data_IF_972600590316
#
_entry.id   IF_972600590316
#
_cell.length_a   1.000
_cell.length_b   1.000
_cell.length_c   1.000
_cell.angle_alpha   90.00
_cell.angle_beta   90.00
_cell.angle_gamma   90.00
#
_symmetry.space_group_name_H-M   'P 1'
#
loop_
_entity.id
_entity.type
_entity.pdbx_description
1 polymer ?
#
# COMPACT_ATOMS: atom_id res chain seq x y z
N UNK A 1 25.12 -13.58 6.44
CA UNK A 1 25.13 -12.85 6.56
C UNK A 1 26.32 -11.51 7.14
N UNK A 2 26.92 -10.74 6.19
CA UNK A 2 27.55 -9.22 6.26
C UNK A 2 27.29 -9.09 7.74
N UNK A 3 28.42 -8.75 8.42
CA UNK A 3 27.96 -8.13 9.68
C UNK A 3 28.17 -6.39 9.63
N UNK A 4 28.68 -6.53 8.52
CA UNK A 4 28.88 -4.70 7.89
C UNK A 4 27.62 -4.50 7.95
N UNK A 5 26.12 -4.92 7.57
CA UNK A 5 25.09 -4.57 7.40
C UNK A 5 23.75 -4.60 8.74
N UNK A 6 24.65 -5.05 9.95
CA UNK A 6 24.14 -4.69 11.38
C UNK A 6 24.60 -2.94 11.23
N UNK A 7 23.24 -2.70 11.73
CA UNK A 7 22.96 -1.37 12.60
C UNK A 7 23.59 -1.47 13.74
N UNK A 8 24.11 0.00 14.42
CA UNK A 8 24.20 0.33 15.46
C UNK A 8 23.50 1.01 15.87
N UNK A 9 23.51 1.92 17.45
CA UNK A 9 22.42 2.59 18.19
C UNK A 9 22.66 3.93 17.19
N UNK A 10 22.92 4.48 17.13
CA UNK A 10 23.85 5.67 16.31
C UNK A 10 23.09 5.99 14.88
N UNK A 11 22.82 4.56 14.24
CA UNK A 11 22.02 4.85 12.72
C UNK A 11 20.19 4.68 12.71
N UNK A 12 19.87 4.47 14.53
CA UNK A 12 18.40 4.90 14.84
C UNK A 12 17.76 5.78 15.01
N UNK A 13 18.55 6.74 15.78
CA UNK A 13 18.60 8.34 15.99
C UNK A 13 17.19 8.39 14.37
N UNK A 14 15.73 8.92 15.41
CA UNK A 14 14.44 9.74 14.35
C UNK A 14 14.36 8.56 13.43
N UNK A 15 14.81 7.46 14.27
CA UNK A 15 13.50 5.41 13.58
C UNK A 15 13.02 5.06 14.92
N UNK A 16 13.61 4.90 15.95
CA UNK A 16 12.79 4.28 17.03
C UNK A 16 13.72 4.98 18.39
N UNK A 17 13.16 5.66 19.22
CA UNK A 17 13.50 6.09 20.71
C UNK A 17 13.32 4.51 22.01
N UNK A 18 14.43 4.89 23.01
CA UNK A 18 14.61 3.85 23.77
C UNK A 18 14.99 2.70 23.24
N UNK A 19 15.86 2.35 22.29
CA UNK A 19 16.72 0.97 21.85
C UNK A 19 16.84 0.40 22.87
N UNK A 20 16.93 -0.89 22.74
CA UNK A 20 17.53 -2.01 23.77
C UNK A 20 18.18 -2.91 23.13
N UNK A 21 17.66 -3.25 21.70
CA UNK A 21 18.66 -4.03 21.14
C UNK A 21 17.42 -4.60 19.84
N UNK A 22 17.93 -5.81 18.99
CA UNK A 22 17.55 -6.31 17.85
C UNK A 22 16.55 -7.10 17.77
N UNK A 23 15.87 -7.38 17.17
CA UNK A 23 15.16 -8.59 17.03
C UNK A 23 15.29 -9.36 15.71
N UNK A 24 16.01 -10.68 15.63
CA UNK A 24 16.05 -11.15 14.20
C UNK A 24 14.57 -12.00 13.45
N UNK A 25 14.62 -11.49 12.23
CA UNK A 25 13.52 -12.20 11.70
C UNK A 25 13.72 -12.89 10.64
N UNK A 26 13.38 -14.21 10.28
CA UNK A 26 14.26 -15.38 8.81
C UNK A 26 13.78 -13.87 7.93
N UNK A 27 14.97 -14.07 6.97
CA UNK A 27 14.73 -13.41 5.50
C UNK A 27 14.85 -14.76 4.91
N UNK A 28 14.24 -14.63 3.57
CA UNK A 28 14.31 -15.35 2.54
C UNK A 28 14.15 -14.89 0.83
N UNK A 29 14.35 -14.97 0.15
CA UNK A 29 14.73 -14.39 -1.17
C UNK A 29 13.87 -15.19 -2.41
N UNK A 30 12.73 -14.59 -2.66
CA UNK A 30 11.96 -15.15 -4.03
C UNK A 30 11.60 -14.56 -4.95
N UNK A 31 11.66 -15.25 -6.32
CA UNK A 31 11.57 -14.93 -7.79
C UNK A 31 12.64 -15.59 -8.20
N UNK A 32 13.25 -15.42 -9.68
CA UNK A 32 12.86 -14.17 -10.20
C UNK A 32 11.73 -13.52 -10.67
N UNK A 33 11.09 -12.64 -10.63
CA UNK A 33 9.54 -12.04 -11.00
C UNK A 33 9.48 -11.54 -12.35
N UNK A 34 8.98 -11.82 -13.04
CA UNK A 34 8.60 -11.34 -14.48
C UNK A 34 7.98 -10.16 -14.59
N UNK A 35 8.32 -8.41 -14.56
CA UNK A 35 7.02 -7.53 -14.35
C UNK A 35 7.21 -6.70 -15.62
N UNK A 36 6.10 -6.72 -16.13
CA UNK A 36 6.18 -5.31 -17.32
C UNK A 36 5.19 -4.32 -16.54
N UNK A 37 5.78 -3.24 -15.89
CA UNK A 37 4.90 -1.89 -15.32
C UNK A 37 5.82 -1.08 -16.34
N UNK A 38 4.94 0.35 -15.87
CA UNK A 38 5.79 1.53 -15.69
C UNK A 38 6.78 2.14 -15.73
N UNK A 39 6.92 1.78 -14.24
CA UNK A 39 7.97 1.77 -13.37
C UNK A 39 9.02 0.48 -13.16
N UNK A 40 8.06 -0.50 -12.70
CA UNK A 40 8.88 -1.79 -12.87
C UNK A 40 9.03 -2.79 -14.17
N UNK A 41 9.70 -2.47 -14.78
CA UNK A 41 10.10 -3.84 -16.06
C UNK A 41 11.23 -4.48 -15.86
N UNK A 42 11.00 -5.88 -15.89
CA UNK A 42 12.37 -6.59 -15.85
C UNK A 42 12.23 -7.65 -15.00
N UNK A 43 13.59 -8.50 -14.44
CA UNK A 43 13.31 -9.41 -13.68
C UNK A 43 13.33 -9.02 -11.79
N UNK A 44 12.71 -9.31 -11.05
CA UNK A 44 13.03 -8.77 -9.64
C UNK A 44 12.95 -10.07 -8.75
N UNK A 45 14.10 -10.13 -7.95
CA UNK A 45 14.49 -10.77 -6.83
C UNK A 45 13.82 -9.76 -5.58
N UNK A 46 12.61 -10.85 -5.03
CA UNK A 46 11.85 -9.83 -3.80
C UNK A 46 12.29 -10.45 -2.39
N UNK A 47 12.49 -9.42 -1.60
CA UNK A 47 13.17 -10.19 -0.05
C UNK A 47 11.96 -10.10 0.67
N UNK A 48 11.67 -11.13 1.07
CA UNK A 48 10.62 -11.37 2.41
C UNK A 48 10.88 -11.83 3.81
N UNK A 49 10.40 -10.69 4.97
CA UNK A 49 10.58 -11.16 6.40
C UNK A 49 9.51 -12.24 6.85
N UNK A 50 9.57 -13.46 7.49
CA UNK A 50 8.45 -13.54 7.99
C UNK A 50 8.44 -14.74 8.96
N UNK A 51 7.65 -14.92 9.64
CA UNK A 51 7.80 -16.00 10.90
C UNK A 51 6.28 -17.42 10.26
N UNK A 52 6.15 -17.45 9.58
CA UNK A 52 5.27 -18.20 9.30
C UNK A 52 5.58 -19.53 7.73
N UNK A 53 5.66 -20.52 8.14
CA UNK A 53 6.17 -21.16 6.97
C UNK A 53 5.37 -21.58 5.72
N UNK A 54 5.97 -21.85 5.25
CA UNK A 54 5.64 -21.88 3.38
C UNK A 54 5.41 -20.46 2.58
N UNK A 55 5.30 -19.72 3.10
CA UNK A 55 5.09 -18.01 2.89
C UNK A 55 5.79 -18.34 1.33
N UNK A 56 7.31 -18.04 1.55
CA UNK A 56 8.33 -18.03 0.17
C UNK A 56 8.15 -18.83 -0.73
N UNK A 57 7.84 -20.29 -0.31
CA UNK A 57 7.66 -21.15 -0.81
C UNK A 57 6.30 -21.03 -2.05
N UNK A 58 5.19 -20.62 -1.65
CA UNK A 58 4.11 -20.06 -1.92
C UNK A 58 4.14 -18.95 -3.34
N UNK A 59 4.56 -18.28 -2.61
CA UNK A 59 5.06 -16.63 -3.30
C UNK A 59 5.55 -17.17 -4.63
N UNK A 60 6.69 -17.89 -4.56
CA UNK A 60 7.56 -18.48 -5.50
C UNK A 60 7.03 -19.64 -6.51
N UNK A 61 6.14 -20.16 -5.69
CA UNK A 61 5.10 -20.74 -6.82
C UNK A 61 4.38 -20.46 -7.78
N UNK A 62 3.79 -19.18 -7.60
CA UNK A 62 2.75 -17.82 -7.84
C UNK A 62 3.76 -17.41 -9.19
N UNK A 63 4.61 -16.74 -8.50
CA UNK A 63 5.90 -16.57 -10.09
C UNK A 63 6.60 -16.84 -10.68
N UNK A 64 6.61 -18.42 -10.29
CA UNK A 64 7.15 -19.09 -11.35
C UNK A 64 6.15 -20.09 -12.49
N UNK A 65 4.89 -20.01 -11.98
CA UNK A 65 3.47 -19.99 -12.75
C UNK A 65 3.27 -18.69 -13.39
N UNK A 66 3.96 -17.79 -13.16
CA UNK A 66 3.07 -16.65 -14.00
C UNK A 66 4.64 -16.41 -15.07
N UNK A 67 5.65 -16.41 -14.44
CA UNK A 67 7.25 -16.65 -15.83
C UNK A 67 6.61 -17.71 -16.49
N UNK A 68 6.21 -18.96 -16.50
CA UNK A 68 6.07 -19.99 -17.62
C UNK A 68 5.07 -19.47 -18.70
N UNK A 69 4.14 -18.28 -18.46
CA UNK A 69 2.91 -17.57 -18.65
C UNK A 69 2.94 -16.41 -19.31
N UNK A 70 4.04 -16.02 -19.28
CA UNK A 70 4.71 -14.19 -20.03
C UNK A 70 4.73 -13.66 -19.29
N UNK A 71 4.59 -13.79 -17.24
CA UNK A 71 5.05 -12.49 -16.39
C UNK A 71 4.11 -11.79 -15.93
N UNK A 72 3.73 -10.59 -15.01
CA UNK A 72 2.62 -10.23 -14.47
C UNK A 72 3.09 -8.36 -15.42
N UNK A 73 1.98 -8.01 -15.86
CA UNK A 73 1.20 -6.58 -16.17
C UNK A 73 0.80 -6.02 -14.97
N UNK A 74 1.72 -4.56 -14.65
CA UNK A 74 1.24 -3.71 -13.37
C UNK A 74 1.03 -2.54 -14.22
N UNK A 75 -0.08 -1.85 -13.12
CA UNK A 75 -0.12 -0.72 -13.89
C UNK A 75 -0.50 0.80 -12.35
N UNK A 76 0.61 1.36 -12.10
CA UNK A 76 0.47 1.86 -10.96
C UNK A 76 -0.63 3.49 -11.54
N UNK A 77 -1.65 3.43 -10.79
CA UNK A 77 -2.38 4.79 -11.18
C UNK A 77 -2.87 5.58 -10.74
N UNK A 78 -2.03 5.64 -9.08
CA UNK A 78 -2.34 6.87 -8.17
C UNK A 78 -1.65 6.89 -6.83
N UNK A 79 -1.13 7.88 -6.28
CA UNK A 79 -0.18 8.23 -5.10
C UNK A 79 -1.04 9.31 -4.51
N UNK A 80 -1.32 9.38 -3.59
CA UNK A 80 -2.17 9.73 -2.80
C UNK A 80 -2.04 9.49 -1.54
N UNK A 81 -1.57 10.66 -0.02
CA UNK A 81 -1.59 10.21 0.62
C UNK A 81 -2.11 11.65 1.96
N UNK A 82 -3.29 11.70 2.48
CA UNK A 82 -3.77 12.60 3.41
C UNK A 82 -3.83 12.44 4.70
N UNK A 83 -3.83 13.98 5.44
CA UNK A 83 -4.74 14.24 7.09
C UNK A 83 -5.32 14.37 6.89
N UNK A 84 -6.58 14.43 7.79
CA UNK A 84 -8.13 14.86 7.72
C UNK A 84 -8.29 15.53 9.08
N UNK A 85 -7.56 16.50 9.66
CA UNK A 85 -8.03 17.67 10.61
C UNK A 85 -10.38 17.78 10.63
N UNK A 86 -10.78 17.84 12.23
CA UNK A 86 -11.63 18.55 11.62
C UNK A 86 -12.02 19.77 13.00
N UNK A 87 -12.66 20.86 11.88
CA UNK A 87 -13.14 21.80 12.53
C UNK A 87 -14.85 21.59 12.92
N UNK A 88 -14.81 22.27 14.52
CA UNK A 88 -15.98 22.15 15.46
C UNK A 88 -16.77 23.42 15.37
N UNK A 89 -17.95 23.67 15.14
CA UNK A 89 -18.96 24.59 15.52
C UNK A 89 -20.10 24.86 16.51
N UNK A 90 -20.39 25.67 16.82
CA UNK A 90 -22.06 25.80 17.92
C UNK A 90 -22.59 25.18 17.00
N UNK A 91 -23.15 25.88 15.76
CA UNK A 91 -24.20 26.06 15.00
C UNK A 91 -23.86 25.72 13.38
N UNK A 92 -24.98 24.95 12.80
CA UNK A 92 -24.71 25.05 11.30
C UNK A 92 -24.54 25.74 10.27
N UNK A 93 -24.70 27.06 10.78
CA UNK A 93 -24.78 28.71 9.79
C UNK A 93 -23.00 28.46 9.77
N UNK A 94 -22.40 28.66 10.85
CA UNK A 94 -21.35 28.85 11.09
C UNK A 94 -20.49 28.12 10.62
N UNK A 95 -20.82 26.80 10.48
CA UNK A 95 -19.90 25.25 9.67
C UNK A 95 -19.67 25.27 8.28
N UNK A 96 -21.27 26.01 7.67
CA UNK A 96 -21.50 26.42 6.02
C UNK A 96 -20.68 27.41 6.04
N UNK A 97 -20.51 28.54 6.80
CA UNK A 97 -19.98 29.78 6.36
C UNK A 97 -18.14 29.26 6.11
N UNK A 98 -18.08 28.85 7.08
CA UNK A 98 -16.43 28.35 7.33
C UNK A 98 -16.45 27.87 5.75
N UNK A 99 -17.40 26.43 5.44
CA UNK A 99 -16.51 25.94 4.20
C UNK A 99 -16.80 26.83 2.89
N UNK A 100 -17.73 27.78 2.87
CA UNK A 100 -17.26 28.88 1.91
C UNK A 100 -15.85 29.83 2.36
N UNK A 101 -15.93 30.22 3.04
CA UNK A 101 -14.14 30.31 3.37
C UNK A 101 -13.00 29.35 2.85
N UNK A 102 -13.56 28.15 2.91
CA UNK A 102 -11.60 27.34 2.75
C UNK A 102 -11.64 27.25 1.28
N UNK A 103 -13.22 26.95 0.76
CA UNK A 103 -13.49 27.02 -0.36
C UNK A 103 -12.71 28.35 -1.47
N UNK A 104 -13.05 29.47 -0.84
CA UNK A 104 -12.20 31.01 -1.59
C UNK A 104 -10.34 30.86 -1.38
N UNK A 105 -10.40 30.23 -0.81
CA UNK A 105 -8.65 30.60 0.41
C UNK A 105 -8.18 28.95 -0.10
N UNK A 106 -8.52 28.04 -0.92
CA UNK A 106 -7.80 26.86 -1.15
C UNK A 106 -6.70 27.19 -1.51
N UNK A 107 -6.40 27.66 -2.29
CA UNK A 107 -4.91 28.13 -2.55
C UNK A 107 -3.90 28.42 -2.13
N UNK A 108 -4.77 29.79 -0.89
CA UNK A 108 -3.68 30.28 0.13
C UNK A 108 -3.09 28.56 1.09
N UNK A 109 -4.29 28.16 1.28
CA UNK A 109 -4.01 26.67 2.26
C UNK A 109 -3.01 25.94 1.79
N UNK A 110 -3.13 25.85 1.01
CA UNK A 110 -2.57 24.63 -0.58
C UNK A 110 -0.89 25.24 0.03
N UNK A 111 -0.76 26.84 -0.35
CA UNK A 111 0.87 26.94 0.03
C UNK A 111 1.15 27.08 0.86
N UNK A 112 0.91 27.48 2.22
CA UNK A 112 0.95 27.20 3.68
C UNK A 112 1.14 26.14 3.98
N UNK A 113 0.29 24.72 3.34
CA UNK A 113 1.21 23.75 3.21
C UNK A 113 2.02 22.77 3.12
N UNK A 114 2.23 23.50 1.53
CA UNK A 114 3.16 23.08 0.83
C UNK A 114 4.80 23.73 1.51
N UNK A 115 4.85 24.54 2.37
CA UNK A 115 5.99 25.62 2.72
C UNK A 115 6.85 24.62 3.72
N UNK A 116 5.70 23.32 4.58
CA UNK A 116 6.35 22.51 5.59
C UNK A 116 7.55 21.41 3.96
N UNK A 117 7.69 21.55 3.20
CA UNK A 117 8.31 20.35 2.36
C UNK A 117 8.62 20.80 0.90
N UNK A 118 10.25 20.21 0.58
CA UNK A 118 10.35 20.64 -0.68
C UNK A 118 10.11 19.33 -1.95
N UNK A 119 9.29 18.49 -1.71
CA UNK A 119 8.91 17.19 -2.16
C UNK A 119 7.75 17.37 -2.52
N UNK A 120 6.77 17.15 -1.61
CA UNK A 120 5.57 16.71 -1.67
C UNK A 120 4.45 17.90 -2.18
N UNK A 121 3.37 17.81 -2.72
CA UNK A 121 2.40 18.54 -3.40
C UNK A 121 1.10 18.37 -2.97
N UNK A 122 0.21 19.54 -2.51
CA UNK A 122 -1.11 19.78 -1.98
C UNK A 122 -1.62 19.32 -3.07
N UNK A 123 -2.80 18.47 -3.25
CA UNK A 123 -3.18 17.85 -4.48
C UNK A 123 -4.62 18.59 -4.89
N UNK A 124 -5.43 18.30 -3.48
CA UNK A 124 -6.80 19.17 -3.18
C UNK A 124 -7.06 19.04 -1.51
N UNK A 125 -8.13 19.90 -1.37
CA UNK A 125 -8.69 19.46 -0.15
C UNK A 125 -9.74 19.54 0.02
N UNK A 126 -10.37 18.41 0.19
CA UNK A 126 -11.92 17.36 0.04
C UNK A 126 -12.45 17.72 1.40
N UNK A 127 -13.45 18.36 1.41
CA UNK A 127 -14.46 18.84 2.38
C UNK A 127 -15.20 17.75 2.66
N UNK A 128 -15.81 17.03 3.89
CA UNK A 128 -16.91 16.64 4.26
C UNK A 128 -17.07 16.68 5.65
N UNK A 129 -18.76 16.83 5.97
CA UNK A 129 -19.46 17.80 6.80
C UNK A 129 -20.41 16.53 7.30
N UNK A 130 -20.02 16.40 9.25
CA UNK A 130 -21.59 15.47 9.72
C UNK A 130 -21.83 16.53 10.59
N UNK A 131 -23.22 16.79 10.67
CA UNK A 131 -23.56 17.82 11.59
C UNK A 131 -23.56 19.26 11.75
N UNK A 132 -22.54 19.45 12.85
CA UNK A 132 -21.89 20.40 12.99
C UNK A 132 -20.29 20.66 12.85
N UNK A 133 -19.74 19.51 12.28
CA UNK A 133 -18.05 19.00 12.21
C UNK A 133 -17.99 19.76 10.41
N UNK A 134 -16.75 20.31 10.21
CA UNK A 134 -16.24 20.01 9.19
C UNK A 134 -15.21 19.64 8.69
N UNK A 135 -14.84 18.45 8.35
CA UNK A 135 -13.26 17.96 8.04
C UNK A 135 -12.65 18.02 6.72
N UNK A 136 -11.73 18.40 7.27
CA UNK A 136 -11.14 18.46 5.71
C UNK A 136 -9.92 17.69 5.49
N UNK A 137 -9.54 16.52 4.19
CA UNK A 137 -9.03 15.62 4.27
C UNK A 137 -7.82 16.53 3.06
N UNK A 138 -6.71 17.04 3.77
CA UNK A 138 -5.80 17.11 2.66
C UNK A 138 -5.05 16.60 2.01
N UNK A 139 -5.04 16.33 0.53
CA UNK A 139 -4.28 15.83 0.11
C UNK A 139 -3.46 15.49 -0.59
N UNK A 140 -2.02 14.69 -0.33
CA UNK A 140 -1.03 14.91 -1.04
C UNK A 140 0.07 13.83 -2.05
N UNK A 141 0.87 14.28 -3.25
CA UNK A 141 1.36 13.25 -3.86
C UNK A 141 2.85 13.84 -2.62
N UNK A 142 2.95 12.51 -1.98
CA UNK A 142 4.42 12.48 -1.05
C UNK A 142 5.56 12.09 -2.10
N UNK A 143 5.84 12.14 -3.29
CA UNK A 143 6.79 11.54 -3.76
C UNK A 143 8.06 9.83 -3.39
N UNK A 144 8.72 9.97 -3.00
CA UNK A 144 9.18 9.17 -3.19
C UNK A 144 9.18 8.50 -1.02
N UNK A 145 8.74 9.43 -0.69
CA UNK A 145 8.38 8.92 0.95
C UNK A 145 7.04 8.24 1.30
N UNK A 146 7.04 7.56 2.47
CA UNK A 146 5.72 6.96 2.55
C UNK A 146 5.14 8.29 3.20
N UNK A 147 5.46 9.24 3.40
CA UNK A 147 4.59 10.50 3.93
C UNK A 147 3.76 11.17 5.31
N UNK A 148 3.69 9.58 5.75
CA UNK A 148 2.58 10.33 6.91
C UNK A 148 2.89 11.46 7.72
N UNK A 149 4.75 11.46 8.25
CA UNK A 149 4.88 12.77 9.05
C UNK A 149 4.47 13.85 8.37
N UNK A 150 4.91 13.75 6.75
CA UNK A 150 5.20 14.90 5.59
C UNK A 150 3.49 15.32 5.58
N UNK A 151 2.33 14.66 5.72
CA UNK A 151 0.89 14.74 5.49
C UNK A 151 0.93 15.70 6.46
N UNK A 152 1.17 14.99 7.79
CA UNK A 152 0.78 15.31 9.05
C UNK A 152 1.68 16.65 9.42
N UNK A 153 2.63 17.00 9.14
CA UNK A 153 3.52 18.73 9.38
C UNK A 153 2.22 19.79 8.71
N UNK A 154 2.08 19.09 7.10
CA UNK A 154 1.68 20.24 6.23
C UNK A 154 0.36 20.41 6.53
N UNK A 155 -1.14 19.51 7.53
CA UNK A 155 -2.09 19.58 7.67
C UNK A 155 -2.12 21.01 9.15
N UNK A 156 -0.68 20.61 9.98
CA UNK A 156 -0.84 20.98 11.01
C UNK A 156 -0.77 22.77 10.99
N UNK A 157 0.41 22.89 10.22
CA UNK A 157 0.62 24.04 9.47
C UNK A 157 -0.81 25.17 8.71
N UNK A 158 -0.96 24.14 7.90
CA UNK A 158 -2.54 24.66 7.80
C UNK A 158 -3.34 24.92 8.39
N UNK A 159 -4.01 24.16 9.43
CA UNK A 159 -4.84 24.13 10.22
C UNK A 159 -4.48 25.47 11.32
N UNK A 160 -3.37 26.11 11.53
CA UNK A 160 -2.63 27.04 12.32
C UNK A 160 -2.74 28.07 11.53
N UNK A 161 -2.55 28.05 10.44
CA UNK A 161 -3.54 29.71 9.52
C UNK A 161 -5.02 29.40 9.25
N UNK A 162 -5.66 28.72 9.40
CA UNK A 162 -6.65 28.42 9.19
C UNK A 162 -7.44 29.44 10.61
N UNK A 163 -7.18 28.73 11.58
CA UNK A 163 -7.31 29.04 12.85
C UNK A 163 -6.98 30.52 13.22
N UNK A 164 -5.63 30.93 13.01
CA UNK A 164 -5.29 32.53 12.72
C UNK A 164 -6.36 33.13 12.37
N UNK A 165 -6.71 32.63 11.06
CA UNK A 165 -7.62 33.61 10.11
C UNK A 165 -9.15 33.54 10.43
N UNK A 166 -9.58 32.85 11.15
CA UNK A 166 -11.04 31.82 11.26
C UNK A 166 -11.38 32.26 12.95
N UNK A 167 -10.24 32.03 13.61
CA UNK A 167 -10.59 31.72 15.23
C UNK A 167 -11.56 30.68 15.30
N UNK A 168 -11.40 29.60 14.91
CA UNK A 168 -11.91 28.46 15.09
C UNK A 168 -11.29 27.44 15.46
N UNK A 169 -11.34 26.60 16.41
CA UNK A 169 -10.76 25.12 16.69
C UNK A 169 -10.33 24.35 15.79
N UNK A 170 -9.53 23.14 15.96
CA UNK A 170 -9.62 22.13 15.69
C UNK A 170 -8.84 20.72 16.21
N UNK A 171 -8.81 19.65 15.85
CA UNK A 171 -8.44 18.56 16.11
C UNK A 171 -7.47 18.42 14.40
N UNK A 172 -6.19 17.89 14.61
CA UNK A 172 -5.33 17.63 13.59
C UNK A 172 -5.82 16.32 12.52
N UNK A 173 -7.01 15.17 13.69
CA UNK A 173 -7.01 14.00 12.65
C UNK A 173 -8.51 13.69 13.70
N UNK A 174 -9.47 13.78 12.60
CA UNK A 174 -10.89 13.07 12.71
C UNK A 174 -10.85 11.93 12.13
N UNK A 175 -9.78 10.85 12.08
CA UNK A 175 -9.84 9.63 11.50
C UNK A 175 -10.36 9.33 10.26
N UNK A 176 -11.18 9.98 9.34
CA UNK A 176 -11.64 10.20 7.87
C UNK A 176 -10.56 9.57 6.69
N UNK A 177 -9.17 9.81 7.32
CA UNK A 177 -8.40 9.44 6.29
C UNK A 177 -8.02 8.13 6.55
N UNK A 178 -8.72 7.18 7.61
CA UNK A 178 -8.33 5.56 7.76
C UNK A 178 -7.20 5.30 8.26
N UNK A 179 -5.96 6.09 8.43
CA UNK A 179 -4.82 5.88 8.70
C UNK A 179 -4.15 4.54 9.38
N UNK A 180 -3.66 3.00 9.33
CA UNK A 180 -3.42 2.10 9.75
C UNK A 180 -5.02 1.35 9.60
N UNK A 181 -5.78 1.41 9.28
CA UNK A 181 -7.10 0.98 9.14
C UNK A 181 -7.60 0.13 7.86
N UNK A 182 -8.12 -0.85 7.73
CA UNK A 182 -8.99 -1.88 6.78
C UNK A 182 -10.54 -1.15 6.86
N UNK A 183 -10.60 0.07 5.32
CA UNK A 183 -11.94 0.94 5.27
C UNK A 183 -12.43 0.84 4.28
N UNK A 184 -13.84 1.29 4.09
CA UNK A 184 -14.60 1.08 2.58
C UNK A 184 -14.12 2.71 2.07
N UNK A 185 -13.31 3.65 3.16
CA UNK A 185 -12.92 4.64 2.54
C UNK A 185 -11.09 4.04 1.46
N UNK A 186 -10.55 3.40 2.34
CA UNK A 186 -9.69 2.97 1.73
C UNK A 186 -9.64 1.97 0.37
N UNK A 187 -11.16 1.57 0.70
CA UNK A 187 -10.79 0.54 -0.77
C UNK A 187 -11.74 1.63 -1.88
N UNK A 188 -12.48 2.86 -1.87
CA UNK A 188 -12.98 3.68 -2.66
C UNK A 188 -12.09 4.43 -3.32
N UNK A 189 -11.80 5.02 -2.17
CA UNK A 189 -10.22 6.52 -2.44
C UNK A 189 -9.24 6.28 -2.67
N UNK A 190 -8.77 4.95 -1.65
CA UNK A 190 -7.25 4.41 -1.62
C UNK A 190 -6.26 5.56 -0.40
N UNK A 191 -5.37 5.07 -0.40
CA UNK A 191 -4.25 5.78 0.71
C UNK A 191 -2.87 5.03 0.09
N UNK A 192 -1.84 6.44 -0.36
CA UNK A 192 -0.71 5.88 -0.62
C UNK A 192 -0.91 5.57 -1.84
N UNK A 193 -0.22 4.69 -2.42
CA UNK A 193 -0.24 4.13 -4.03
C UNK A 193 -1.59 2.87 -4.22
N UNK A 194 -1.75 3.84 -5.48
CA UNK A 194 -2.48 2.73 -6.21
C UNK A 194 -2.21 1.92 -7.48
N UNK A 195 -1.95 0.13 -7.54
CA UNK A 195 -1.75 -0.37 -8.26
C UNK A 195 -2.49 -1.45 -8.72
N UNK A 196 -2.67 -1.83 -10.11
CA UNK A 196 -3.46 -3.58 -10.20
C UNK A 196 -1.99 -4.43 -11.15
N UNK A 197 -2.35 -5.38 -10.95
CA UNK A 197 -1.12 -6.04 -11.45
C UNK A 197 -2.34 -7.23 -11.91
N UNK A 198 -1.57 -7.97 -12.67
CA UNK A 198 -2.40 -8.93 -14.20
C UNK A 198 -1.78 -10.31 -14.40
N UNK A 199 -2.01 -10.74 -14.58
CA UNK A 199 -1.32 -11.94 -15.21
C UNK A 199 -2.22 -13.16 -15.85
N UNK A 200 -2.02 -13.66 -16.92
CA UNK A 200 -2.85 -14.68 -17.64
C UNK A 200 -1.97 -16.26 -17.55
N UNK A 201 -2.48 -17.07 -16.93
CA UNK A 201 -1.72 -18.10 -16.28
C UNK A 201 -2.33 -19.46 -17.43
N UNK A 202 -1.29 -20.10 -18.20
CA UNK A 202 -1.74 -21.16 -19.39
C UNK A 202 -2.75 -22.48 -18.43
N UNK A 203 -3.69 -22.76 -18.95
CA UNK A 203 -4.52 -24.20 -18.46
C UNK A 203 -3.31 -25.26 -18.17
N UNK A 204 -2.31 -25.49 -18.77
CA UNK A 204 -1.48 -26.46 -18.48
C UNK A 204 -0.40 -26.23 -17.05
N UNK A 205 -0.55 -24.97 -17.21
CA UNK A 205 0.70 -24.38 -15.93
C UNK A 205 -0.23 -24.89 -14.95
N UNK A 206 -1.47 -24.12 -15.23
CA UNK A 206 -2.51 -24.16 -13.89
C UNK A 206 -2.42 -25.77 -13.41
N UNK A 207 -2.40 -26.24 -14.19
CA UNK A 207 -2.70 -28.12 -14.26
C UNK A 207 -1.19 -28.51 -13.59
N UNK A 208 -0.08 -28.27 -14.27
CA UNK A 208 1.06 -28.99 -13.98
C UNK A 208 1.58 -28.16 -12.97
N UNK A 209 1.57 -27.08 -12.52
CA UNK A 209 2.63 -26.06 -11.44
C UNK A 209 1.94 -26.24 -10.06
N UNK A 210 0.34 -25.28 -10.17
CA UNK A 210 -0.52 -25.30 -9.35
C UNK A 210 -1.44 -25.94 -9.07
N UNK A 211 -1.66 -27.74 -9.78
CA UNK A 211 -2.17 -28.90 -9.16
C UNK A 211 -3.60 -28.21 -9.27
N UNK A 212 -4.05 -27.16 -9.86
CA UNK A 212 -5.64 -26.59 -9.66
C UNK A 212 -5.91 -27.00 -11.50
N UNK A 213 -7.49 -27.78 -11.42
CA UNK A 213 -8.00 -27.87 -12.26
C UNK A 213 -8.78 -26.21 -12.75
N UNK A 214 -8.42 -25.28 -14.24
CA UNK A 214 -8.96 -24.27 -14.10
C UNK A 214 -10.41 -23.90 -14.20
N UNK A 215 -11.36 -25.14 -14.74
CA UNK A 215 -12.43 -25.01 -14.72
C UNK A 215 -13.64 -24.99 -13.50
N UNK A 216 -12.59 -25.52 -12.43
CA UNK A 216 -12.97 -25.90 -11.10
C UNK A 216 -13.23 -24.79 -10.33
N UNK A 217 -11.74 -24.36 -10.34
CA UNK A 217 -11.29 -22.58 -9.41
C UNK A 217 -12.50 -21.60 -10.33
N UNK A 218 -12.24 -22.05 -11.21
CA UNK A 218 -13.08 -20.48 -12.08
C UNK A 218 -14.97 -20.62 -11.60
N UNK A 219 -15.45 -21.65 -11.33
CA UNK A 219 -17.14 -22.00 -10.72
C UNK A 219 -16.78 -21.98 -9.28
N UNK A 220 -15.80 -21.93 -8.74
CA UNK A 220 -15.66 -21.97 -7.69
C UNK A 220 -15.11 -20.30 -7.13
N UNK A 221 -14.84 -19.87 -7.91
CA UNK A 221 -14.67 -18.00 -7.91
C UNK A 221 -15.97 -17.47 -7.63
N UNK A 222 -16.85 -17.78 -7.99
CA UNK A 222 -18.58 -17.34 -8.12
C UNK A 222 -18.95 -17.22 -6.14
N UNK A 223 -18.40 -18.28 -5.67
CA UNK A 223 -18.72 -17.59 -4.10
C UNK A 223 -18.10 -16.78 -3.61
N UNK A 224 -17.09 -16.22 -3.73
CA UNK A 224 -15.63 -15.66 -3.34
C UNK A 224 -16.04 -14.04 -2.61
N UNK A 225 -16.53 -13.44 -3.31
CA UNK A 225 -17.01 -12.15 -3.59
C UNK A 225 -18.26 -12.11 -2.35
N UNK A 226 -18.99 -13.09 -2.68
CA UNK A 226 -20.54 -13.08 -1.77
C UNK A 226 -19.90 -13.28 -0.85
N UNK A 227 -19.56 -14.38 -0.16
CA UNK A 227 -18.85 -14.86 1.12
C UNK A 227 -18.29 -13.87 1.76
N UNK A 228 -16.91 -13.15 0.85
CA UNK A 228 -16.60 -11.95 1.72
C UNK A 228 -17.38 -10.64 2.01
N UNK A 229 -18.47 -11.01 1.63
CA UNK A 229 -19.06 -9.19 1.61
C UNK A 229 -20.14 -9.74 2.63
N UNK A 230 -20.50 -10.86 3.34
CA UNK A 230 -21.17 -11.61 4.45
C UNK A 230 -20.05 -11.65 5.59
N UNK A 231 -18.88 -12.11 5.28
CA UNK A 231 -18.22 -11.57 6.46
C UNK A 231 -17.54 -10.25 6.87
N UNK A 232 -18.30 -9.35 6.15
CA UNK A 232 -18.08 -8.14 6.25
C UNK A 232 -17.11 -7.27 6.30
N UNK A 233 -15.88 -7.93 4.84
CA UNK A 233 -14.30 -7.78 4.75
C UNK A 233 -14.56 -7.03 3.94
N UNK A 234 -12.99 -5.77 3.78
CA UNK A 234 -13.23 -4.69 2.94
C UNK A 234 -12.73 -5.43 2.00
N UNK A 235 -13.04 -5.72 0.32
CA UNK A 235 -12.42 -6.73 -0.08
C UNK A 235 -12.35 -8.11 -0.11
N UNK A 236 -11.76 -8.76 -1.30
CA UNK A 236 -11.77 -10.39 -1.34
C UNK A 236 -10.28 -10.79 -1.81
N UNK A 237 -9.47 -10.09 -1.53
CA UNK A 237 -8.01 -10.89 -1.30
C UNK A 237 -8.00 -11.56 -0.10
N UNK A 238 -7.49 -13.13 0.11
CA UNK A 238 -7.28 -14.32 0.53
C UNK A 238 -6.44 -13.85 1.62
N UNK A 239 -5.12 -13.69 1.43
CA UNK A 239 -3.55 -13.60 2.45
C UNK A 239 -2.82 -12.27 2.18
N UNK A 240 -3.50 -11.06 1.29
CA UNK A 240 -2.78 -9.85 0.97
C UNK A 240 -1.64 -9.25 1.74
N UNK A 241 -2.19 -9.46 3.30
CA UNK A 241 -1.78 -9.02 4.49
C UNK A 241 -0.14 -9.60 4.85
N UNK A 242 0.22 -11.26 4.20
CA UNK A 242 0.92 -11.55 4.61
C UNK A 242 1.99 -11.09 3.70
N UNK A 243 1.56 -11.43 2.33
CA UNK A 243 2.73 -10.75 1.52
C UNK A 243 3.06 -9.26 1.90
N UNK A 244 2.05 -8.63 2.14
CA UNK A 244 2.53 -6.75 2.54
C UNK A 244 3.43 -6.93 3.55
N UNK A 245 3.25 -7.43 5.14
CA UNK A 245 4.02 -7.39 5.78
C UNK A 245 4.95 -8.30 5.65
N UNK A 246 5.81 -9.53 5.41
CA UNK A 246 6.64 -9.79 4.94
C UNK A 246 7.68 -8.76 4.25
N UNK A 247 7.31 -8.28 2.71
CA UNK A 247 7.90 -7.52 2.09
C UNK A 247 8.19 -5.97 3.08
N UNK A 248 7.26 -5.73 3.64
CA UNK A 248 7.40 -4.34 4.49
C UNK A 248 8.46 -4.54 5.49
N UNK A 249 8.45 -5.82 6.29
CA UNK A 249 9.80 -5.82 7.25
C UNK A 249 10.96 -6.01 6.38
N UNK A 250 11.03 -6.44 5.20
CA UNK A 250 12.16 -6.99 4.39
C UNK A 250 12.33 -5.04 4.17
N UNK A 251 11.72 -4.43 3.65
CA UNK A 251 12.05 -3.12 3.02
C UNK A 251 12.05 -1.86 3.63
N UNK A 252 11.54 -2.27 5.26
CA UNK A 252 11.59 -0.96 5.83
C UNK A 252 10.71 -0.45 6.04
N UNK A 253 9.65 -0.82 5.42
CA UNK A 253 8.28 -0.16 5.56
C UNK A 253 7.89 -0.36 6.99
N UNK A 254 6.56 0.47 7.46
CA UNK A 254 6.12 0.72 8.73
C UNK A 254 4.62 -0.51 8.39
N UNK A 255 5.27 -1.15 8.89
CA UNK A 255 4.38 -3.14 9.65
C UNK A 255 2.87 -2.52 9.79
N UNK A 256 2.46 -1.45 10.96
CA UNK A 256 0.88 -1.67 10.71
C UNK A 256 0.35 -0.90 9.89
N UNK A 257 0.90 -0.41 8.65
CA UNK A 257 0.19 -0.22 7.61
C UNK A 257 -0.30 -0.73 6.30
N UNK A 258 0.22 -2.50 7.10
CA UNK A 258 -0.42 -3.44 6.15
C UNK A 258 -1.82 -3.64 6.48
N UNK A 259 -2.03 -3.59 7.84
CA UNK A 259 -3.73 -3.28 7.96
C UNK A 259 -4.47 -2.34 7.34
N UNK A 260 -4.41 -1.22 6.43
CA UNK A 260 -4.99 -0.05 5.92
C UNK A 260 -4.84 -0.72 4.56
N UNK A 261 -3.22 -1.61 3.97
CA UNK A 261 -2.96 -1.65 2.98
C UNK A 261 -3.31 -3.51 2.16
N UNK A 262 -4.02 -3.77 2.91
CA UNK A 262 -4.63 -5.36 3.10
C UNK A 262 -5.90 -5.43 1.83
N UNK A 263 -6.62 -4.20 2.17
CA UNK A 263 -7.98 -4.26 1.11
C UNK A 263 -7.49 -4.32 -0.55
N UNK A 264 -8.31 -5.08 -0.85
CA UNK A 264 -8.03 -5.68 -1.86
C UNK A 264 -8.86 -6.18 -3.02
N UNK A 265 -8.71 -6.22 -4.41
CA UNK A 265 -10.04 -6.50 -5.40
C UNK A 265 -9.02 -7.39 -6.14
N UNK A 266 -9.28 -8.77 -5.82
CA UNK A 266 -8.92 -10.06 -6.79
C UNK A 266 -10.23 -10.29 -7.56
N UNK A 267 -10.18 -10.30 -8.95
CA UNK A 267 -10.72 -11.02 -10.01
C UNK A 267 -10.05 -11.97 -10.60
N UNK A 268 -10.63 -12.84 -11.44
CA UNK A 268 -10.96 -14.01 -11.81
C UNK A 268 -11.46 -14.06 -13.30
N UNK A 269 -10.93 -14.15 -14.17
CA UNK A 269 -11.92 -14.31 -15.56
C UNK A 269 -10.78 -15.45 -16.53
N UNK A 270 -12.28 -16.06 -17.31
CA UNK A 270 -12.15 -17.46 -18.07
C UNK A 270 -11.35 -16.65 -19.81
N UNK A 271 -10.44 -17.25 -20.30
CA UNK A 271 -9.81 -17.52 -21.28
C UNK A 271 -10.17 -18.50 -21.91
N UNK A 272 -9.88 -18.62 -23.77
CA UNK A 272 -10.21 -20.29 -24.07
C UNK A 272 -9.41 -20.96 -23.80
N UNK A 273 -7.81 -21.10 -23.73
CA UNK A 273 -6.99 -21.94 -22.73
C UNK A 273 -6.00 -21.27 -21.71
N UNK A 274 -6.42 -20.63 -20.86
CA UNK A 274 -6.11 -19.70 -19.72
C UNK A 274 -6.84 -19.36 -18.98
N UNK A 275 -6.88 -19.36 -17.50
CA UNK A 275 -7.27 -18.20 -16.61
C UNK A 275 -6.76 -17.12 -17.07
N UNK A 276 -7.07 -15.80 -16.70
CA UNK A 276 -6.44 -14.25 -16.23
C UNK A 276 -6.96 -14.01 -14.78
N UNK A 277 -6.12 -13.85 -13.83
CA UNK A 277 -5.88 -13.12 -12.92
C UNK A 277 -5.67 -11.90 -12.65
N UNK A 278 -6.54 -10.73 -11.53
CA UNK A 278 -6.14 -9.48 -11.59
C UNK A 278 -6.27 -9.55 -10.41
N UNK A 279 -5.55 -8.63 -10.05
CA UNK A 279 -4.85 -7.81 -8.06
C UNK A 279 -5.26 -6.46 -8.23
N UNK A 280 -6.12 -5.76 -7.34
CA UNK A 280 -5.86 -4.02 -7.14
C UNK A 280 -5.74 -3.77 -5.73
N UNK A 281 -4.84 -3.26 -6.29
CA UNK A 281 -3.96 -2.80 -4.20
C UNK A 281 -4.75 -1.25 -4.31
N UNK A 282 -6.01 -1.06 -3.75
CA UNK A 282 -6.20 0.52 -3.75
C UNK A 282 -5.18 1.94 -3.29
N UNK A 283 -4.19 0.90 -1.73
CA UNK A 283 -4.02 1.83 -0.92
C UNK A 283 -2.30 0.42 -0.67
N UNK A 284 -1.19 1.27 -0.67
CA UNK A 284 -0.28 1.08 -0.64
C UNK A 284 0.47 1.80 0.35
N UNK A 285 0.47 2.41 1.54
CA UNK A 285 1.47 3.29 2.10
C UNK A 285 2.57 3.19 1.96
N UNK A 286 3.48 3.12 1.15
CA UNK A 286 5.11 2.60 1.18
C UNK A 286 5.95 3.88 0.42
N UNK A 287 7.47 3.68 0.98
CA UNK A 287 8.24 4.63 0.32
C UNK A 287 9.23 4.17 0.11
N UNK A 288 10.56 4.86 -0.70
CA UNK A 288 12.10 4.36 -0.79
C UNK A 288 12.88 5.20 -0.04
N UNK A 289 12.51 6.53 0.78
CA UNK A 289 12.76 7.18 1.21
C UNK A 289 12.28 7.45 2.97
N UNK A 290 13.35 8.00 3.91
CA UNK A 290 13.04 7.83 5.28
C UNK A 290 12.76 6.62 6.19
N UNK A 291 12.21 7.41 7.41
CA UNK A 291 12.67 5.89 8.67
C UNK A 291 12.90 5.07 8.53
N UNK A 292 12.18 3.52 8.13
CA UNK A 292 13.25 2.64 8.57
C UNK A 292 13.62 1.99 7.24
N UNK A 293 13.45 2.60 5.66
CA UNK A 293 13.87 2.31 5.10
C UNK A 293 15.39 2.81 4.70
N UNK A 294 15.87 3.51 6.13
CA UNK A 294 17.58 3.93 6.19
C UNK A 294 18.59 2.90 6.59
N UNK A 295 17.76 1.63 7.89
CA UNK A 295 18.06 0.45 7.61
C UNK A 295 19.03 0.01 7.11
N UNK A 296 20.30 -0.90 7.46
CA UNK A 296 21.07 -1.19 6.09
C UNK A 296 20.72 -2.44 5.53
N UNK A 297 20.32 -3.25 6.48
CA UNK A 297 19.55 -4.30 5.69
C UNK A 297 18.45 -4.10 4.64
N UNK A 298 17.64 -3.02 5.14
CA UNK A 298 15.96 -2.70 4.27
C UNK A 298 16.82 -1.68 3.32
N UNK A 299 17.48 -0.75 3.14
CA UNK A 299 18.26 0.06 2.44
C UNK A 299 18.60 -1.18 1.27
N UNK A 300 19.72 -2.17 1.62
CA UNK A 300 20.31 -3.16 0.61
C UNK A 300 18.82 -4.08 -0.19
N UNK A 301 17.75 -4.06 0.74
CA UNK A 301 17.40 -4.71 -0.26
C UNK A 301 16.20 -3.95 -0.76
N UNK A 302 16.28 -2.72 -0.67
CA UNK A 302 15.77 -1.77 -1.91
C UNK A 302 16.28 -1.28 -2.29
N UNK A 303 17.96 -1.70 -2.53
CA UNK A 303 19.29 -1.62 -3.48
C UNK A 303 19.26 -2.92 -4.72
N UNK A 304 18.60 -3.78 -4.13
CA UNK A 304 17.86 -5.35 -5.00
C UNK A 304 16.89 -5.05 -6.02
N UNK A 305 16.50 -4.06 -5.01
CA UNK A 305 14.76 -4.23 -5.79
C UNK A 305 15.12 -2.87 -7.12
N UNK A 306 16.41 -2.48 -6.78
CA UNK A 306 16.38 -1.05 -8.03
C UNK A 306 16.12 -0.28 -7.55
N UNK A 307 15.36 -0.14 -6.03
CA UNK A 307 14.45 1.07 -5.57
C UNK A 307 14.91 2.13 -4.79
N UNK A 308 16.35 1.81 -4.32
CA UNK A 308 17.13 2.74 -3.81
C UNK A 308 17.33 4.29 -4.45
N UNK A 309 17.26 4.74 -5.71
CA UNK A 309 17.28 5.72 -5.97
C UNK A 309 16.34 5.45 -7.06
N UNK A 310 16.05 6.64 -7.01
CA UNK A 310 15.33 7.62 -8.86
C UNK A 310 13.90 8.26 -8.26
N UNK A 311 13.75 8.93 -9.24
CA UNK A 311 12.69 9.86 -9.56
C UNK A 311 11.19 9.04 -8.62
N UNK A 312 11.17 7.86 -9.22
CA UNK A 312 9.83 7.40 -9.06
C UNK A 312 10.24 5.52 -8.43
N UNK A 313 10.80 5.78 -7.43
CA UNK A 313 11.81 4.74 -7.05
C UNK A 313 10.45 3.80 -5.91
N UNK A 314 9.54 4.98 -5.30
CA UNK A 314 8.44 4.17 -4.98
C UNK A 314 7.30 3.97 -5.35
N UNK A 315 7.36 4.49 -6.74
CA UNK A 315 5.65 3.49 -7.78
C UNK A 315 6.52 2.67 -8.04
N UNK A 316 8.23 2.10 -8.49
CA UNK A 316 8.46 1.41 -8.66
C UNK A 316 8.23 -0.38 -7.43
N UNK A 317 8.20 0.38 -6.72
CA UNK A 317 8.28 -0.33 -5.55
C UNK A 317 6.94 -0.60 -5.31
N UNK A 318 5.92 0.11 -5.23
CA UNK A 318 4.58 -0.24 -5.42
C UNK A 318 4.40 -1.05 -6.27
N UNK A 319 4.36 -1.31 -7.70
CA UNK A 319 4.36 -2.25 -9.03
C UNK A 319 5.21 -3.55 -8.54
N UNK A 320 6.23 -3.30 -7.84
CA UNK A 320 6.65 -4.78 -7.61
C UNK A 320 5.96 -5.71 -6.34
N UNK A 321 5.30 -5.09 -5.19
CA UNK A 321 4.85 -5.15 -4.16
C UNK A 321 3.54 -6.08 -4.67
N UNK A 322 3.01 -5.36 -5.79
CA UNK A 322 1.41 -5.83 -6.59
C UNK A 322 1.13 -6.97 -6.90
N UNK A 323 2.69 -7.15 -7.98
CA UNK A 323 3.27 -8.34 -8.17
C UNK A 323 3.36 -9.49 -7.47
N UNK A 324 4.27 -9.64 -6.42
CA UNK A 324 4.60 -10.68 -5.49
C UNK A 324 3.28 -10.75 -4.60
N UNK A 325 2.58 -9.92 -4.51
CA UNK A 325 1.00 -9.66 -3.68
C UNK A 325 0.69 -10.87 -4.82
N UNK A 326 0.31 -10.44 -6.37
CA UNK A 326 -1.04 -11.57 -6.81
C UNK A 326 -0.24 -12.95 -6.75
N UNK A 327 1.31 -13.18 -7.26
CA UNK A 327 1.69 -14.34 -6.63
C UNK A 327 1.61 -14.96 -5.42
N UNK A 328 1.53 -14.45 -4.68
CA UNK A 328 1.21 -15.65 -3.34
C UNK A 328 -0.43 -15.62 -3.50
N UNK A 329 -1.29 -14.77 -3.74
CA UNK A 329 -2.54 -14.66 -3.79
C UNK A 329 -2.76 -15.91 -4.88
N UNK A 330 -2.57 -15.82 -6.10
CA UNK A 330 -2.50 -17.10 -7.19
C UNK A 330 -2.27 -18.56 -6.20
N UNK A 331 -1.06 -18.55 -5.77
CA UNK A 331 -0.42 -19.72 -5.26
C UNK A 331 -1.61 -20.22 -4.44
N UNK A 332 -1.90 -19.36 -3.27
CA UNK A 332 -2.76 -20.00 -1.89
C UNK A 332 -4.09 -20.13 -2.76
N UNK A 333 -4.70 -19.53 -3.59
CA UNK A 333 -6.29 -20.17 -3.78
C UNK A 333 -6.24 -21.16 -4.74
N UNK A 334 -5.31 -21.91 -5.23
CA UNK A 334 -5.10 -22.85 -6.16
C UNK A 334 -4.64 -24.14 -4.79
N UNK A 335 -3.53 -23.58 -3.91
CA UNK A 335 -3.78 -25.21 -3.22
C UNK A 335 -4.71 -25.59 -2.31
N UNK A 336 -5.60 -24.40 -1.96
CA UNK A 336 -6.87 -24.64 -1.26
C UNK A 336 -7.52 -25.18 -1.96
N UNK A 337 -7.87 -24.91 -3.47
CA UNK A 337 -8.72 -25.36 -3.68
C UNK A 337 -8.37 -26.97 -5.20
N UNK A 338 -6.79 -27.06 -4.55
CA UNK A 338 -6.40 -28.40 -4.87
C UNK A 338 -6.31 -29.46 -3.76
N UNK A 339 -6.48 -28.93 -2.51
CA UNK A 339 -5.99 -29.77 -1.40
C UNK A 339 -4.45 -30.15 -1.59
N UNK A 340 -3.91 -29.24 -1.86
CA UNK A 340 -2.37 -29.53 -1.86
C UNK A 340 -1.76 -28.48 -1.00
N UNK A 341 -1.91 -28.55 0.31
CA UNK A 341 -1.48 -27.45 1.26
C UNK A 341 -0.34 -28.20 2.58
#
# INVERSE_FOLDING_TARGET
>A
IDDSLEDKAEDLQGIIENHVGFMKVPMAVVGPMTIDGKYAKGDFCVPVCTLEGTLAMSMNRGIYASALSGGIKVNHFRQELSRAPVFIFDNLKDSSDFQIWVSKNEEKIKKVAESTTNHGRVLRIDQYTVQNYVILDLVLDTSNAAGQNMVTLAAKVACEYIQKETNHNYFLESNMNSDKKASVRNMMLGRGHGVTAETTIKNSVMKRILKMDPDILFDAWSFFPIVSSMAGTHGNGLHVSNALTAIYLATGQVAACAAENSVAHVGLEKREDALKFKLTLPSLTVGTVGGGTRLKMQNKNLELLGCSEGKYSSRKLAEIIAGATLSLEISLICAIGSHTW
#
